data_IF_047876889976
#
_entry.id   IF_047876889976
#
_cell.length_a   1.000
_cell.length_b   1.000
_cell.length_c   1.000
_cell.angle_alpha   90.00
_cell.angle_beta   90.00
_cell.angle_gamma   90.00
#
_symmetry.space_group_name_H-M   'P 1'
#
loop_
_entity.id
_entity.type
_entity.pdbx_description
1 polymer ?
#
# COMPACT_ATOMS: atom_id res chain seq x y z
N UNK A 1 39.10 28.72 -2.02
CA UNK A 1 39.91 27.62 -2.53
C UNK A 1 39.61 26.81 -0.84
N UNK A 2 40.19 26.99 0.06
CA UNK A 2 39.63 26.69 1.08
C UNK A 2 38.40 26.30 1.83
N UNK A 3 37.55 27.34 1.68
CA UNK A 3 36.31 27.51 1.93
C UNK A 3 35.57 26.81 1.17
N UNK A 4 35.90 26.41 -0.23
CA UNK A 4 35.16 26.03 -1.54
C UNK A 4 35.19 24.71 -1.18
N UNK A 5 36.49 23.92 -1.22
CA UNK A 5 36.36 22.29 -0.43
C UNK A 5 35.75 22.00 0.67
N UNK A 6 35.58 22.72 1.99
CA UNK A 6 34.84 22.63 3.11
C UNK A 6 33.16 22.94 2.41
N UNK A 7 33.02 23.30 1.87
CA UNK A 7 31.67 23.26 1.19
C UNK A 7 30.98 22.40 0.51
N UNK A 8 32.12 21.90 0.17
CA UNK A 8 31.92 20.66 -1.26
C UNK A 8 31.64 19.25 -0.38
N UNK A 9 32.57 19.44 0.85
CA UNK A 9 32.31 18.11 1.94
C UNK A 9 31.25 17.85 2.38
N UNK A 10 31.12 19.78 2.90
CA UNK A 10 29.98 19.47 3.53
C UNK A 10 28.71 19.26 2.68
N UNK A 11 28.18 19.81 1.61
CA UNK A 11 27.45 19.16 0.26
C UNK A 11 26.95 17.71 0.42
N UNK A 12 28.33 16.80 0.44
CA UNK A 12 28.66 15.79 -0.07
C UNK A 12 27.88 14.98 1.20
N UNK A 13 28.37 15.16 2.45
CA UNK A 13 28.16 14.32 3.03
C UNK A 13 26.50 14.50 3.52
N UNK A 14 26.08 15.77 3.59
CA UNK A 14 24.45 15.81 2.75
C UNK A 14 23.75 15.15 2.55
N UNK A 15 24.30 15.14 1.40
CA UNK A 15 23.77 14.46 0.06
C UNK A 15 23.52 12.86 0.33
N UNK A 16 25.21 12.06 0.98
CA UNK A 16 25.09 10.85 1.80
C UNK A 16 24.21 10.45 2.34
N UNK A 17 23.50 11.54 3.77
CA UNK A 17 22.74 11.54 4.90
C UNK A 17 21.39 11.16 4.01
N UNK A 18 21.12 12.64 3.16
CA UNK A 18 19.55 12.32 2.37
C UNK A 18 19.82 11.15 1.42
N UNK A 19 20.58 10.33 0.76
CA UNK A 19 19.98 9.14 0.38
C UNK A 19 20.05 8.16 1.16
N UNK A 20 20.65 7.67 2.06
CA UNK A 20 20.86 6.98 2.94
C UNK A 20 19.24 7.20 4.00
N UNK A 21 18.69 8.34 3.90
CA UNK A 21 17.44 8.23 5.13
C UNK A 21 16.36 8.03 3.97
N UNK A 22 16.84 8.49 2.39
CA UNK A 22 15.84 8.07 1.83
C UNK A 22 15.63 6.56 0.96
N UNK A 23 16.79 5.57 1.03
CA UNK A 23 17.23 3.94 1.50
C UNK A 23 15.98 3.62 2.17
N UNK A 24 15.75 4.34 3.94
CA UNK A 24 14.76 4.03 4.83
C UNK A 24 13.69 4.24 4.46
N UNK A 25 13.08 5.79 3.91
CA UNK A 25 11.92 5.73 3.68
C UNK A 25 11.42 4.89 2.89
N UNK A 26 12.17 4.49 1.25
CA UNK A 26 11.70 3.66 1.04
C UNK A 26 11.27 2.21 1.06
N UNK A 27 12.64 1.75 2.28
CA UNK A 27 12.03 0.15 2.54
C UNK A 27 10.54 0.32 3.62
N UNK A 28 10.35 1.63 3.90
CA UNK A 28 9.35 1.66 5.12
C UNK A 28 8.26 1.81 4.27
N UNK A 29 8.39 2.57 3.31
CA UNK A 29 6.76 2.28 2.06
C UNK A 29 7.02 1.24 1.64
N UNK A 30 7.97 0.53 1.00
CA UNK A 30 7.66 -0.59 -0.06
C UNK A 30 6.97 -1.84 0.96
N UNK A 31 7.61 -2.02 2.31
CA UNK A 31 7.14 -2.86 3.73
C UNK A 31 5.69 -2.48 4.22
N UNK A 32 5.57 -1.17 4.52
CA UNK A 32 4.38 -1.26 5.22
C UNK A 32 3.51 -1.61 3.70
N UNK A 33 2.76 -0.82 2.58
CA UNK A 33 2.25 -0.55 1.48
C UNK A 33 2.15 -2.37 0.87
N UNK A 34 3.55 -3.00 0.92
CA UNK A 34 3.40 -4.74 0.30
C UNK A 34 2.82 -5.33 1.64
N UNK A 35 2.52 -5.25 3.00
CA UNK A 35 1.97 -5.94 3.59
C UNK A 35 0.86 -5.66 4.15
N UNK A 36 -0.33 -4.21 3.92
CA UNK A 36 -1.37 -3.79 3.80
C UNK A 36 -1.76 -4.60 2.58
N UNK A 37 -1.20 -4.77 1.60
CA UNK A 37 -1.94 -5.14 0.06
C UNK A 37 -2.13 -7.03 0.19
N UNK A 38 -0.95 -7.31 1.22
CA UNK A 38 -0.79 -9.18 1.45
C UNK A 38 -2.15 -9.61 2.68
N UNK A 39 -2.50 -8.58 3.64
CA UNK A 39 -3.76 -8.46 4.19
C UNK A 39 -4.70 -8.79 3.67
N UNK A 40 -5.04 -7.14 3.04
CA UNK A 40 -5.99 -7.38 1.88
C UNK A 40 -6.27 -8.79 1.33
N UNK A 41 -5.49 -8.80 0.31
CA UNK A 41 -5.70 -10.14 -0.23
C UNK A 41 -6.06 -11.74 0.97
N UNK A 42 -5.48 -11.90 1.83
CA UNK A 42 -6.08 -12.75 2.65
C UNK A 42 -7.11 -12.56 3.78
N UNK A 43 -7.72 -11.47 3.96
CA UNK A 43 -9.15 -11.02 4.02
C UNK A 43 -10.31 -11.19 3.16
N UNK A 44 -10.63 -10.79 2.70
CA UNK A 44 -11.35 -10.95 1.04
C UNK A 44 -11.12 -12.29 0.89
N UNK A 45 -10.17 -13.28 1.10
CA UNK A 45 -10.09 -14.49 0.77
C UNK A 45 -11.20 -14.93 1.83
N UNK A 46 -10.61 -15.04 2.98
CA UNK A 46 -11.31 -15.66 4.20
C UNK A 46 -12.82 -15.19 4.36
N UNK A 47 -13.07 -13.99 4.11
CA UNK A 47 -14.41 -13.48 3.75
C UNK A 47 -15.58 -14.04 3.35
N UNK A 48 -14.48 -14.56 1.97
CA UNK A 48 -15.06 -15.16 0.55
C UNK A 48 -15.77 -16.62 1.10
N UNK A 49 -14.38 -17.51 1.75
CA UNK A 49 -14.46 -18.57 2.02
C UNK A 49 -15.74 -18.78 3.43
N UNK A 50 -15.77 -17.85 3.65
CA UNK A 50 -16.78 -17.99 5.11
C UNK A 50 -17.87 -17.81 4.69
N UNK A 51 -18.56 -17.05 3.96
CA UNK A 51 -19.56 -16.62 3.09
C UNK A 51 -20.14 -17.84 2.26
N UNK A 52 -19.01 -18.62 1.94
CA UNK A 52 -19.84 -19.89 0.99
C UNK A 52 -20.11 -20.81 1.50
N UNK A 53 -18.81 -21.18 3.04
CA UNK A 53 -19.74 -21.97 3.62
C UNK A 53 -21.04 -22.08 4.37
N UNK A 54 -21.28 -20.30 4.71
CA UNK A 54 -22.12 -20.15 5.59
C UNK A 54 -23.75 -20.29 4.33
N UNK A 55 -23.19 -20.10 2.85
CA UNK A 55 -24.52 -20.42 2.16
C UNK A 55 -25.04 -21.58 1.80
N UNK A 56 -23.88 -22.24 1.65
CA UNK A 56 -23.74 -24.23 1.23
C UNK A 56 -24.33 -24.85 2.82
N UNK A 57 -23.73 -24.27 3.58
CA UNK A 57 -24.51 -24.96 5.50
C UNK A 57 -25.88 -24.63 5.18
N UNK A 58 -26.71 -23.82 4.64
CA UNK A 58 -28.27 -23.22 4.74
C UNK A 58 -28.35 -22.57 5.77
N UNK A 59 -27.41 -21.38 6.29
CA UNK A 59 -27.38 -20.39 7.49
C UNK A 59 -27.64 -19.21 6.94
N UNK A 60 -27.27 -19.07 5.63
CA UNK A 60 -27.75 -17.92 4.82
C UNK A 60 -28.25 -18.31 3.33
N UNK A 61 -28.99 -17.16 2.62
CA UNK A 61 -29.17 -17.43 1.38
C UNK A 61 -27.72 -16.84 0.42
N UNK A 62 -27.46 -17.58 -0.70
CA UNK A 62 -26.84 -16.80 -1.60
C UNK A 62 -26.74 -15.79 -1.91
N UNK A 63 -27.92 -14.90 -1.96
CA UNK A 63 -28.09 -13.45 -2.32
C UNK A 63 -27.63 -12.91 -1.03
N UNK A 64 -28.04 -13.28 0.03
CA UNK A 64 -27.26 -12.71 1.42
C UNK A 64 -25.57 -12.66 1.58
N UNK A 65 -25.35 -13.84 1.09
CA UNK A 65 -24.01 -14.09 0.83
C UNK A 65 -23.44 -12.79 -0.02
N UNK A 66 -23.77 -12.96 -1.30
CA UNK A 66 -23.25 -12.11 -2.66
C UNK A 66 -23.58 -10.77 -1.76
N UNK A 67 -24.37 -10.31 -1.26
CA UNK A 67 -24.55 -9.01 -1.03
C UNK A 67 -23.37 -8.45 0.58
N UNK A 68 -23.25 -9.83 1.71
CA UNK A 68 -22.21 -9.32 2.33
C UNK A 68 -21.08 -9.40 2.15
N UNK A 69 -20.75 -10.26 0.71
CA UNK A 69 -19.32 -10.32 0.64
C UNK A 69 -19.14 -8.48 -0.47
N UNK A 70 -19.75 -8.08 -1.02
CA UNK A 70 -19.65 -6.95 -1.30
C UNK A 70 -19.32 -5.31 -0.29
N UNK A 71 -20.30 -5.63 0.49
CA UNK A 71 -20.40 -4.93 1.82
C UNK A 71 -19.11 -5.06 2.59
N UNK A 72 -18.51 -6.11 2.77
CA UNK A 72 -17.47 -6.69 3.60
C UNK A 72 -15.96 -6.56 2.80
N UNK A 73 -16.46 -6.34 0.94
CA UNK A 73 -15.10 -6.11 0.92
C UNK A 73 -14.38 -4.54 0.99
N UNK A 74 -15.52 -3.70 0.06
CA UNK A 74 -15.85 -2.42 0.62
C UNK A 74 -14.73 -1.98 1.93
N UNK A 75 -15.58 -2.43 2.84
CA UNK A 75 -14.73 -1.66 4.09
C UNK A 75 -13.81 -2.77 4.28
N UNK A 76 -13.44 -3.53 4.05
CA UNK A 76 -11.62 -4.39 4.06
C UNK A 76 -11.10 -3.80 3.59
N UNK A 77 -11.44 -3.15 2.45
CA UNK A 77 -10.81 -2.09 0.83
C UNK A 77 -10.55 -0.84 2.01
N UNK A 78 -11.29 -0.23 2.07
CA UNK A 78 -11.06 1.18 2.84
C UNK A 78 -10.25 0.80 4.16
N UNK A 79 -10.24 -0.32 5.37
CA UNK A 79 -9.79 -0.03 6.17
C UNK A 79 -8.42 -0.73 5.91
N UNK A 80 -8.09 -1.09 4.65
CA UNK A 80 -6.37 -0.98 4.06
C UNK A 80 -6.03 -0.03 3.57
N UNK A 81 -6.62 0.75 2.81
CA UNK A 81 -6.31 1.88 2.43
C UNK A 81 -5.85 2.98 3.97
N UNK A 82 -6.44 3.11 4.61
CA UNK A 82 -6.43 3.61 5.73
C UNK A 82 -4.65 3.33 6.74
N UNK A 83 -4.75 2.38 6.12
CA UNK A 83 -2.82 1.88 6.70
C UNK A 83 -2.00 1.63 5.55
N UNK A 84 -2.16 2.47 4.67
CA UNK A 84 -0.98 2.26 3.16
C UNK A 84 -0.71 3.59 3.68
N UNK A 85 0.78 3.49 3.43
CA UNK A 85 1.35 5.17 3.13
C UNK A 85 0.30 5.94 1.90
N UNK A 86 0.98 7.49 2.24
CA UNK A 86 0.05 7.95 1.08
C UNK A 86 0.24 7.38 -0.68
N UNK A 87 1.43 6.76 -1.36
CA UNK A 87 1.85 6.54 -2.22
C UNK A 87 1.44 5.36 -2.49
N UNK A 88 1.13 3.89 -1.71
CA UNK A 88 0.21 3.07 -1.32
C UNK A 88 -1.30 3.19 -1.60
N UNK A 89 -1.77 4.22 -1.35
CA UNK A 89 -3.25 4.72 -1.43
C UNK A 89 -3.75 5.20 -2.26
N UNK A 90 -2.54 6.01 -3.13
CA UNK A 90 -2.88 6.60 -4.44
C UNK A 90 -2.50 5.41 -5.66
N UNK A 91 -1.38 4.46 -5.42
CA UNK A 91 -1.84 3.11 -6.12
C UNK A 91 -2.71 2.48 -5.93
N UNK A 92 -3.37 2.26 -4.78
CA UNK A 92 -4.81 1.05 -4.85
C UNK A 92 -5.90 1.89 -5.51
N UNK A 93 -5.98 3.44 -5.13
CA UNK A 93 -7.30 3.83 -6.24
C UNK A 93 -6.70 4.00 -7.09
N UNK A 94 -5.47 4.26 -7.85
CA UNK A 94 -5.39 3.74 -9.24
C UNK A 94 -6.27 2.83 -9.75
N UNK A 95 -5.73 1.52 -9.34
CA UNK A 95 -5.89 0.43 -9.49
C UNK A 95 -7.61 -0.15 -9.32
N UNK A 96 -8.00 0.03 -8.10
CA UNK A 96 -9.64 0.04 -8.08
C UNK A 96 -10.19 1.42 -7.46
N UNK A 97 -10.74 2.03 -8.57
CA UNK A 97 -11.49 3.40 -8.42
C UNK A 97 -12.54 2.62 -7.93
N UNK A 98 -13.40 2.67 -6.60
CA UNK A 98 -14.60 2.21 -5.90
C UNK A 98 -15.47 0.90 -6.00
N UNK A 99 -16.25 0.44 -5.36
CA UNK A 99 -16.95 -0.47 -5.02
C UNK A 99 -18.12 -0.55 -6.39
N UNK A 100 -18.22 -1.27 -7.21
CA UNK A 100 -19.86 -1.72 -7.89
C UNK A 100 -20.90 -1.98 -6.67
N UNK A 101 -22.01 -1.63 -7.74
CA UNK A 101 -23.43 -2.25 -7.04
C UNK A 101 -23.44 -3.38 -6.94
N UNK A 102 -24.22 -4.24 -5.70
CA UNK A 102 -24.60 -5.37 -5.83
C UNK A 102 -25.48 -5.42 -7.59
N UNK A 103 -26.45 -4.67 -8.07
CA UNK A 103 -27.22 -4.87 -8.82
C UNK A 103 -26.63 -5.28 -10.38
N UNK A 104 -24.87 -4.19 -10.19
CA UNK A 104 -24.04 -4.30 -11.56
C UNK A 104 -23.49 -5.19 -11.57
N UNK A 105 -23.39 -6.05 -10.23
CA UNK A 105 -22.42 -7.44 -10.30
C UNK A 105 -23.08 -8.37 -10.74
N UNK A 106 -24.69 -8.32 -10.30
CA UNK A 106 -25.41 -9.34 -10.81
C UNK A 106 -25.43 -9.40 -12.33
N UNK A 107 -25.82 -8.32 -12.61
CA UNK A 107 -25.82 -8.04 -14.47
C UNK A 107 -24.69 -9.06 -14.91
N UNK A 108 -23.71 -8.64 -14.49
CA UNK A 108 -22.45 -8.44 -15.03
C UNK A 108 -22.20 -10.35 -15.20
N UNK A 109 -22.53 -10.93 -13.81
CA UNK A 109 -22.25 -12.04 -13.56
C UNK A 109 -23.20 -13.17 -14.05
N UNK A 110 -24.45 -12.40 -14.52
CA UNK A 110 -25.32 -12.83 -14.76
C UNK A 110 -24.94 -13.64 -16.44
N UNK A 111 -24.54 -12.69 -17.06
CA UNK A 111 -24.56 -12.11 -18.91
C UNK A 111 -22.65 -13.33 -18.83
N UNK A 112 -22.24 -13.31 -18.06
CA UNK A 112 -20.78 -14.13 -17.83
C UNK A 112 -21.32 -15.83 -17.67
N UNK A 113 -22.19 -15.74 -17.12
CA UNK A 113 -22.48 -17.17 -16.78
C UNK A 113 -23.87 -17.98 -18.07
N UNK A 114 -24.14 -16.98 -18.45
CA UNK A 114 -25.90 -17.37 -19.24
C UNK A 114 -25.96 -16.73 -20.75
N UNK A 115 -25.01 -15.77 -20.81
CA UNK A 115 -24.89 -15.21 -22.08
C UNK A 115 -25.30 -13.64 -21.90
N UNK A 116 -25.06 -12.62 -23.35
CA UNK A 116 -25.43 -11.00 -23.14
C UNK A 116 -26.38 -10.87 -22.87
N UNK A 117 -27.17 -11.48 -23.12
CA UNK A 117 -29.03 -10.91 -23.44
C UNK A 117 -29.87 -11.68 -22.26
N UNK A 118 -29.16 -12.15 -20.96
CA UNK A 118 -29.65 -12.85 -19.74
C UNK A 118 -30.15 -11.65 -19.26
N UNK A 119 -31.30 -12.27 -18.87
CA UNK A 119 -31.99 -11.35 -17.54
C UNK A 119 -32.15 -12.18 -16.12
N UNK A 120 -31.32 -11.65 -14.80
CA UNK A 120 -31.52 -12.21 -14.16
C UNK A 120 -32.95 -13.01 -13.38
N UNK A 121 -34.07 -11.93 -13.13
CA UNK A 121 -35.17 -12.10 -12.75
C UNK A 121 -35.82 -13.31 -13.47
N UNK A 122 -35.48 -14.06 -14.48
CA UNK A 122 -35.96 -14.87 -15.45
C UNK A 122 -35.33 -16.31 -15.07
N UNK A 123 -33.97 -16.61 -14.61
CA UNK A 123 -33.35 -17.12 -14.04
C UNK A 123 -34.01 -18.12 -13.67
N UNK A 124 -33.66 -19.96 -13.39
CA UNK A 124 -34.31 -20.43 -11.94
C UNK A 124 -33.43 -20.13 -10.83
N UNK A 125 -34.39 -20.58 -9.62
CA UNK A 125 -33.71 -20.30 -8.63
C UNK A 125 -32.07 -21.25 -8.34
N UNK A 126 -31.84 -21.84 -9.31
CA UNK A 126 -30.41 -22.79 -9.02
C UNK A 126 -29.46 -21.60 -10.00
N UNK A 127 -30.04 -20.84 -11.09
CA UNK A 127 -28.94 -20.32 -12.22
C UNK A 127 -28.84 -19.30 -11.17
N UNK A 128 -29.97 -18.23 -10.70
CA UNK A 128 -29.48 -17.25 -9.75
C UNK A 128 -28.57 -17.46 -8.46
N UNK A 129 -28.65 -18.74 -7.97
CA UNK A 129 -27.76 -18.71 -6.58
C UNK A 129 -26.41 -19.25 -7.39
N UNK A 130 -26.47 -19.66 -8.62
CA UNK A 130 -24.90 -19.61 -9.20
C UNK A 130 -24.48 -18.59 -9.43
N UNK A 131 -25.22 -17.53 -10.32
CA UNK A 131 -24.77 -16.31 -10.04
C UNK A 131 -24.35 -15.51 -9.02
N UNK A 132 -24.77 -15.59 -7.75
CA UNK A 132 -24.88 -14.74 -6.71
C UNK A 132 -23.33 -15.54 -5.81
N UNK A 133 -23.05 -16.85 -6.22
CA UNK A 133 -22.03 -17.57 -5.62
C UNK A 133 -20.83 -17.23 -6.48
N UNK A 134 -21.09 -17.08 -7.74
CA UNK A 134 -19.63 -16.28 -8.58
C UNK A 134 -19.49 -14.73 -8.15
N UNK A 135 -20.42 -14.56 -7.32
CA UNK A 135 -20.18 -12.94 -6.69
C UNK A 135 -19.35 -12.99 -5.81
N UNK A 136 -19.75 -13.99 -4.59
CA UNK A 136 -19.27 -14.14 -3.48
C UNK A 136 -17.85 -14.74 -3.95
N UNK A 137 -17.59 -15.61 -4.78
CA UNK A 137 -16.00 -16.16 -5.23
C UNK A 137 -15.23 -14.70 -5.88
N UNK A 138 -15.92 -14.19 -6.48
CA UNK A 138 -15.10 -13.43 -6.72
C UNK A 138 -14.51 -12.33 -6.29
N UNK A 139 -15.94 -11.73 -4.87
CA UNK A 139 -15.21 -11.11 -3.97
C UNK A 139 -13.69 -11.71 -3.20
N UNK A 140 -13.66 -13.08 -3.22
CA UNK A 140 -12.48 -13.34 -2.46
C UNK A 140 -11.07 -12.85 -3.26
N UNK A 141 -11.37 -12.79 -4.77
CA UNK A 141 -10.24 -13.12 -5.97
C UNK A 141 -9.21 -11.88 -5.40
N UNK A 142 -8.00 -11.59 -5.22
CA UNK A 142 -6.91 -10.85 -5.71
C UNK A 142 -6.13 -11.04 -6.65
N UNK A 143 -6.05 -9.98 -7.50
CA UNK A 143 -4.71 -10.15 -8.58
C UNK A 143 -3.45 -11.00 -8.26
N UNK A 144 -3.29 -12.16 -8.50
CA UNK A 144 -2.24 -13.17 -8.70
C UNK A 144 -0.84 -12.64 -8.90
N UNK A 145 -0.75 -11.52 -9.93
CA UNK A 145 0.45 -11.00 -10.56
C UNK A 145 0.71 -10.08 -9.28
N UNK A 146 -0.74 -9.10 -8.94
CA UNK A 146 -0.25 -7.81 -7.86
C UNK A 146 0.48 -8.67 -6.85
N UNK A 147 -0.48 -9.77 -6.24
CA UNK A 147 -0.09 -10.07 -4.88
C UNK A 147 1.45 -10.81 -4.75
N UNK A 148 2.03 -11.58 -5.74
CA UNK A 148 3.14 -12.01 -6.02
C UNK A 148 4.34 -10.97 -6.21
N UNK A 149 3.84 -9.62 -6.74
CA UNK A 149 5.14 -8.77 -7.03
C UNK A 149 5.04 -8.10 -5.70
N UNK A 150 4.13 -8.03 -5.06
CA UNK A 150 3.83 -6.97 -3.49
C UNK A 150 4.77 -8.35 -2.50
N UNK A 151 4.47 -9.36 -2.77
CA UNK A 151 5.54 -10.10 -1.70
C UNK A 151 7.00 -10.19 -1.75
N UNK A 152 7.41 -10.19 -3.25
CA UNK A 152 9.14 -9.72 -3.46
C UNK A 152 9.13 -8.33 -3.10
N UNK A 153 8.21 -7.39 -3.35
CA UNK A 153 8.57 -6.14 -2.69
C UNK A 153 8.70 -6.00 -1.21
N UNK A 154 7.78 -6.72 -0.28
CA UNK A 154 7.98 -6.60 0.74
C UNK A 154 9.28 -7.12 1.02
N UNK A 155 10.05 -8.50 0.75
CA UNK A 155 11.17 -8.63 1.17
C UNK A 155 12.37 -7.36 0.79
N UNK A 156 12.11 -6.93 -0.24
CA UNK A 156 13.24 -5.65 -0.74
C UNK A 156 12.56 -4.84 0.24
N UNK A 157 11.82 -4.42 0.53
CA UNK A 157 11.94 -3.03 1.48
C UNK A 157 12.28 -3.47 2.67
N UNK A 158 12.18 -5.05 3.24
CA UNK A 158 12.78 -5.49 4.44
C UNK A 158 14.20 -5.17 4.57
N UNK A 159 14.80 -5.63 3.24
CA UNK A 159 16.23 -5.76 3.06
C UNK A 159 16.36 -4.33 3.39
N UNK A 160 15.90 -2.88 2.23
CA UNK A 160 16.60 -1.83 2.13
C UNK A 160 16.39 -1.32 3.81
N UNK A 161 15.36 -1.29 4.91
CA UNK A 161 15.30 -1.45 5.94
C UNK A 161 16.71 -1.91 7.03
N UNK A 162 16.66 -3.49 6.60
CA UNK A 162 18.04 -4.19 7.36
C UNK A 162 18.81 -3.13 6.98
N UNK A 163 19.15 -3.10 6.15
CA UNK A 163 20.59 -2.33 5.21
C UNK A 163 20.72 -0.95 6.12
N UNK A 164 19.45 -0.20 6.03
CA UNK A 164 19.53 1.00 6.27
C UNK A 164 20.40 0.97 7.96
N UNK A 165 19.53 0.50 8.82
CA UNK A 165 19.66 0.03 10.13
C UNK A 165 21.37 -0.62 10.28
N UNK A 166 21.71 -1.42 9.10
CA UNK A 166 23.21 -1.57 9.87
C UNK A 166 24.36 -0.80 9.14
N UNK A 167 23.81 -0.07 8.08
CA UNK A 167 25.01 1.19 7.84
C UNK A 167 24.54 2.43 9.31
N UNK A 168 23.26 2.80 9.44
CA UNK A 168 23.45 3.29 10.86
C UNK A 168 24.24 3.16 11.94
N UNK A 169 24.12 1.62 12.30
CA UNK A 169 25.09 1.31 13.21
C UNK A 169 26.85 1.35 13.05
N UNK A 170 26.98 0.92 11.81
CA UNK A 170 27.84 1.21 11.51
C UNK A 170 28.86 2.66 11.28
N UNK A 171 28.02 3.38 11.24
CA UNK A 171 28.23 5.05 11.67
C UNK A 171 28.38 5.77 12.71
N UNK A 172 27.59 5.17 13.89
CA UNK A 172 27.53 5.09 15.32
C UNK A 172 28.75 4.51 15.83
N UNK A 173 28.69 3.54 15.16
CA UNK A 173 30.15 2.69 15.72
C UNK A 173 31.43 3.40 15.81
N UNK A 174 31.56 4.03 14.66
CA UNK A 174 32.63 4.46 14.32
C UNK A 174 32.84 6.17 14.38
N UNK A 175 32.03 6.51 15.49
CA UNK A 175 31.79 7.94 15.63
C UNK A 175 32.12 8.70 17.42
N UNK A 176 33.44 9.71 17.19
CA UNK A 176 33.72 9.84 18.08
C UNK A 176 33.03 9.77 19.32
N UNK A 177 31.74 10.83 19.10
CA UNK A 177 30.12 10.41 20.28
C UNK A 177 29.05 9.65 19.73
N UNK A 178 29.02 8.63 20.80
CA UNK A 178 28.18 7.85 20.17
C UNK A 178 26.55 7.97 20.24
N UNK A 179 26.70 8.57 21.52
CA UNK A 179 25.09 9.30 21.83
C UNK A 179 25.04 10.45 20.63
N UNK A 180 25.53 11.27 20.49
CA UNK A 180 25.35 12.86 19.65
C UNK A 180 25.01 11.57 18.09
N UNK A 181 26.06 10.60 17.69
CA UNK A 181 26.08 10.39 17.20
C UNK A 181 24.33 9.26 16.23
N UNK A 182 23.84 8.86 17.54
CA UNK A 182 22.77 8.06 17.25
C UNK A 182 21.65 9.01 17.28
N UNK A 183 22.03 10.18 18.10
CA UNK A 183 20.39 11.17 18.02
C UNK A 183 20.37 11.42 16.38
N UNK A 184 21.72 12.15 15.79
CA UNK A 184 21.83 12.34 14.30
C UNK A 184 21.06 11.63 13.52
N UNK A 185 21.52 10.50 13.64
CA UNK A 185 20.80 9.09 12.62
C UNK A 185 19.44 9.01 13.14
N UNK A 186 19.25 9.01 14.19
CA UNK A 186 17.75 9.08 14.30
C UNK A 186 16.95 9.72 13.66
N UNK A 187 17.74 10.99 14.15
CA UNK A 187 16.77 12.64 13.96
C UNK A 187 16.09 12.81 12.18
N UNK A 188 17.76 12.30 11.22
CA UNK A 188 17.45 12.55 9.58
C UNK A 188 16.91 11.59 9.25
N UNK A 189 16.63 10.41 9.64
CA UNK A 189 16.45 9.25 9.42
C UNK A 189 14.96 9.42 9.21
N UNK A 190 14.27 9.60 10.88
CA UNK A 190 12.84 9.91 10.80
C UNK A 190 12.56 11.16 10.33
N UNK A 191 12.97 12.23 10.07
CA UNK A 191 12.56 13.18 9.23
C UNK A 191 12.85 13.07 7.47
N UNK A 192 13.56 12.10 7.24
CA UNK A 192 13.21 11.27 5.96
C UNK A 192 12.06 10.57 5.79
N UNK A 193 11.58 9.96 6.46
CA UNK A 193 10.54 9.11 6.77
C UNK A 193 9.22 9.84 6.46
N UNK A 194 9.55 10.67 7.68
CA UNK A 194 8.05 11.47 8.09
C UNK A 194 7.77 12.67 7.04
N UNK A 195 9.28 13.16 6.71
CA UNK A 195 8.88 14.39 5.51
C UNK A 195 8.61 13.56 3.80
N UNK A 196 8.77 12.20 3.70
CA UNK A 196 7.92 11.60 3.05
C UNK A 196 7.09 11.26 2.76
N UNK A 197 6.59 10.84 4.21
CA UNK A 197 4.92 10.56 4.00
C UNK A 197 4.07 11.65 3.94
N UNK A 198 5.05 12.98 4.75
CA UNK A 198 4.41 13.88 4.81
C UNK A 198 4.04 14.54 2.96
N UNK A 199 5.04 14.77 2.29
CA UNK A 199 5.57 15.11 0.88
C UNK A 199 4.50 14.59 -0.35
N UNK A 200 4.61 13.01 0.00
CA UNK A 200 3.48 12.01 -0.03
C UNK A 200 2.22 12.72 -0.61
N UNK A 201 1.60 12.63 1.11
CA UNK A 201 0.54 13.51 1.02
C UNK A 201 0.06 14.66 0.65
N UNK A 202 0.84 15.29 0.75
CA UNK A 202 0.24 17.10 0.18
C UNK A 202 0.40 17.18 -1.66
N UNK A 203 1.66 16.34 -2.14
CA UNK A 203 1.44 15.69 -3.49
C UNK A 203 0.07 14.90 -3.86
N UNK A 204 -0.26 14.46 -2.98
CA UNK A 204 -1.82 13.75 -3.49
C UNK A 204 -2.98 15.08 -3.07
N UNK A 205 -2.78 15.35 -2.36
CA UNK A 205 -4.14 16.61 -2.01
C UNK A 205 -3.80 17.75 -3.77
N UNK A 206 -2.52 18.04 -3.88
CA UNK A 206 -2.50 18.81 -5.37
C UNK A 206 -2.47 17.76 -6.53
N UNK A 207 -2.45 16.65 -6.82
CA UNK A 207 -2.54 15.91 -8.15
C UNK A 207 -3.65 14.95 -8.17
N UNK A 208 -4.52 14.99 -6.79
CA UNK A 208 -5.85 13.88 -6.50
C UNK A 208 -5.19 12.86 -6.31
N UNK A 209 -5.95 12.17 -5.65
CA UNK A 209 -5.68 10.55 -5.05
C UNK A 209 -5.47 9.63 -6.02
N UNK A 210 -5.68 9.76 -7.03
CA UNK A 210 -5.14 8.91 -8.32
C UNK A 210 -4.06 8.84 -8.51
N UNK A 211 -3.47 9.53 -8.46
CA UNK A 211 -2.11 9.96 -8.94
C UNK A 211 -0.37 9.74 -8.46
N UNK A 212 -0.61 8.29 -8.49
CA UNK A 212 0.92 7.89 -7.89
C UNK A 212 1.88 7.85 -7.79
N UNK A 213 2.41 8.74 -9.72
CA UNK A 213 3.41 9.13 -10.09
C UNK A 213 3.81 10.76 -9.66
N UNK A 214 2.87 11.15 -9.29
CA UNK A 214 2.99 12.76 -8.21
C UNK A 214 3.17 12.34 -7.34
N UNK A 215 2.70 11.42 -5.98
CA UNK A 215 2.56 11.25 -4.99
C UNK A 215 4.03 10.48 -4.66
N UNK A 216 4.59 9.94 -5.36
CA UNK A 216 5.97 9.17 -5.40
C UNK A 216 6.64 10.71 -5.26
N UNK A 217 6.78 11.21 -6.17
CA UNK A 217 7.92 12.04 -6.71
C UNK A 217 7.68 13.38 -5.21
N UNK A 218 6.74 13.52 -4.94
CA UNK A 218 5.99 14.24 -3.52
C UNK A 218 6.91 13.46 -2.47
N UNK A 219 6.59 12.51 -2.38
CA UNK A 219 7.29 11.32 -1.01
C UNK A 219 8.73 11.41 -1.36
N UNK A 220 9.63 11.09 -2.21
CA UNK A 220 10.86 11.33 -2.37
C UNK A 220 11.30 12.30 -2.09
N UNK A 221 11.16 13.96 -2.82
CA UNK A 221 11.29 15.34 -2.37
C UNK A 221 11.00 15.69 -1.04
N UNK A 222 10.15 14.94 -0.54
CA UNK A 222 9.54 15.36 0.69
C UNK A 222 10.86 15.14 1.83
N UNK A 223 10.93 13.85 1.49
CA UNK A 223 12.42 12.91 2.32
C UNK A 223 13.49 13.32 2.25
N UNK A 224 13.88 13.62 1.33
CA UNK A 224 15.03 14.49 1.03
C UNK A 224 15.60 15.61 1.71
N UNK A 225 14.21 16.67 1.22
CA UNK A 225 14.69 18.27 1.73
C UNK A 225 14.44 17.82 3.43
N UNK A 226 13.24 16.98 4.14
CA UNK A 226 13.35 17.09 5.37
C UNK A 226 14.75 16.35 6.06
N UNK A 227 15.23 15.35 5.59
CA UNK A 227 16.62 14.98 5.94
C UNK A 227 17.59 15.51 5.97
N UNK A 228 17.63 16.47 5.20
CA UNK A 228 18.73 17.50 4.59
C UNK A 228 18.43 18.80 5.81
N UNK A 229 17.25 19.23 6.01
CA UNK A 229 16.89 19.94 6.74
C UNK A 229 17.32 19.37 8.12
N UNK A 230 17.24 18.27 9.02
CA UNK A 230 18.02 17.92 9.93
C UNK A 230 19.52 18.28 9.88
N UNK A 231 20.20 17.72 9.04
CA UNK A 231 21.61 17.50 8.68
C UNK A 231 21.86 18.50 8.76
N UNK A 232 21.31 19.84 8.39
CA UNK A 232 22.10 20.93 8.89
C UNK A 232 21.77 21.98 10.23
N UNK A 233 20.69 21.53 10.95
CA UNK A 233 20.47 21.62 12.01
C UNK A 233 21.03 21.31 13.28
N UNK A 234 22.30 19.94 13.16
CA UNK A 234 22.82 19.15 13.92
C UNK A 234 24.31 19.62 14.18
#
# INVERSE_FOLDING_TARGET
MANDEQKDRAAFDAAIQALKAEVANAGVHLSLDSSARLAYARQIQAMANELQLQATSGRITWGQAAQQAQEARNVIMEIIRGRSTPVGRAMAQRIKSEGKTLNELIARKAQQLHGPNVRFDRLTAAQQNAVYGEIVKSAGKSNAAITQRMRTLSRAGRGLLVFSIAVSVYTIANADNKVEAAGKELAVTGAGIGGGMAGGALAGLACGPGAPACVVVGAFVGGALAAIGVEFLW
#
